data_IF_917148569540
#
_entry.id   IF_917148569540
#
_cell.length_a   1.000
_cell.length_b   1.000
_cell.length_c   1.000
_cell.angle_alpha   90.00
_cell.angle_beta   90.00
_cell.angle_gamma   90.00
#
_symmetry.space_group_name_H-M   'P 1'
#
loop_
_entity.id
_entity.type
_entity.pdbx_description
1 polymer ?
#
# COMPACT_ATOMS: atom_id res chain seq x y z
N UNK A 1 -0.65 17.21 -12.98
CA UNK A 1 0.39 16.68 -13.95
C UNK A 1 0.42 15.67 -13.02
N UNK A 2 0.64 14.50 -14.37
CA UNK A 2 1.21 12.91 -13.78
C UNK A 2 2.20 12.61 -13.30
N UNK A 3 2.67 12.75 -12.15
CA UNK A 3 4.02 11.61 -11.84
C UNK A 3 4.25 10.88 -12.05
N UNK A 4 4.92 10.12 -12.98
CA UNK A 4 4.79 8.58 -13.47
C UNK A 4 5.80 7.96 -12.40
N UNK A 5 6.74 8.43 -11.70
CA UNK A 5 7.60 7.91 -11.12
C UNK A 5 6.85 7.67 -9.43
N UNK A 6 6.00 8.42 -9.04
CA UNK A 6 5.14 8.22 -8.14
C UNK A 6 4.08 7.01 -8.17
N UNK A 7 3.62 7.14 -9.39
CA UNK A 7 2.20 5.58 -9.25
C UNK A 7 3.36 4.87 -9.77
N UNK A 8 4.01 4.47 -10.04
CA UNK A 8 5.27 3.31 -10.25
C UNK A 8 6.01 2.90 -8.65
N UNK A 9 6.12 4.36 -7.92
CA UNK A 9 6.26 3.87 -6.54
C UNK A 9 5.42 3.32 -5.43
N UNK A 10 3.92 4.05 -5.82
CA UNK A 10 2.26 3.55 -5.01
C UNK A 10 2.53 1.61 -5.65
N UNK A 11 2.40 1.42 -6.62
CA UNK A 11 2.37 -0.09 -7.42
C UNK A 11 3.49 -0.87 -6.98
N UNK A 12 4.50 -0.34 -6.46
CA UNK A 12 6.06 -1.44 -5.88
C UNK A 12 5.36 -1.02 -4.80
N UNK A 13 4.96 -0.47 -3.93
CA UNK A 13 4.99 -0.42 -2.52
C UNK A 13 3.57 -1.89 -2.48
N UNK A 14 2.64 -0.93 -3.46
CA UNK A 14 1.36 -2.10 -2.72
C UNK A 14 1.96 -3.81 -3.51
N UNK A 15 2.72 -4.10 -4.58
CA UNK A 15 3.20 -5.16 -4.50
C UNK A 15 4.09 -5.62 -3.14
N UNK A 16 4.95 -5.03 -2.88
CA UNK A 16 5.64 -5.27 -1.92
C UNK A 16 4.85 -5.70 -0.06
N UNK A 17 3.84 -5.10 0.03
CA UNK A 17 3.40 -4.91 1.21
C UNK A 17 2.27 -6.83 0.86
N UNK A 18 1.86 -6.76 -0.65
CA UNK A 18 1.17 -8.30 -1.02
C UNK A 18 2.21 -9.16 -0.42
N UNK A 19 3.78 -9.14 -0.84
CA UNK A 19 4.14 -10.00 -0.70
C UNK A 19 4.50 -10.41 0.32
N UNK A 20 4.26 -9.25 1.57
CA UNK A 20 5.05 -9.74 3.07
C UNK A 20 3.59 -10.32 3.64
N UNK A 21 2.59 -9.68 3.19
CA UNK A 21 0.96 -9.97 3.83
C UNK A 21 0.72 -11.93 3.31
N UNK A 22 2.19 -12.76 2.31
CA UNK A 22 1.67 -14.04 2.23
C UNK A 22 3.10 -14.67 2.68
N UNK A 23 4.19 -14.29 3.47
CA UNK A 23 5.45 -14.18 3.65
C UNK A 23 4.99 -15.47 5.07
N UNK A 24 5.52 -16.37 5.12
CA UNK A 24 5.33 -17.38 6.15
C UNK A 24 6.03 -16.72 7.17
N UNK A 25 6.60 -16.52 7.51
CA UNK A 25 7.61 -15.59 8.68
C UNK A 25 6.51 -14.42 9.62
N UNK A 26 5.55 -13.71 8.17
CA UNK A 26 4.70 -13.19 8.95
C UNK A 26 3.43 -13.48 9.75
N UNK A 27 3.29 -14.64 8.83
CA UNK A 27 1.47 -15.17 9.33
C UNK A 27 2.07 -16.10 10.36
N UNK A 28 3.42 -16.64 10.34
CA UNK A 28 3.57 -17.27 11.95
C UNK A 28 3.80 -16.25 13.07
N UNK A 29 4.15 -14.93 13.11
CA UNK A 29 3.99 -14.03 13.24
C UNK A 29 2.32 -13.73 14.08
N UNK A 30 1.85 -13.59 13.28
CA UNK A 30 -0.03 -13.30 13.53
C UNK A 30 -0.42 -14.56 14.43
N UNK A 31 0.39 -15.88 13.81
CA UNK A 31 0.14 -17.17 14.75
C UNK A 31 0.15 -17.18 16.00
N UNK A 32 1.48 -16.49 16.55
CA UNK A 32 1.75 -15.96 17.15
C UNK A 32 1.31 -15.19 18.34
N UNK A 33 0.43 -14.55 17.73
CA UNK A 33 -0.29 -13.58 18.23
C UNK A 33 0.14 -11.75 18.45
N UNK A 34 1.05 -11.77 17.61
CA UNK A 34 1.48 -10.07 17.13
C UNK A 34 0.48 -9.49 16.55
N UNK A 35 -0.14 -8.71 17.38
CA UNK A 35 -0.75 -7.51 17.28
C UNK A 35 -0.41 -6.25 17.18
N UNK A 36 0.37 -5.76 15.79
CA UNK A 36 1.07 -3.82 16.22
C UNK A 36 -0.31 -3.55 15.91
N UNK A 37 -0.22 -1.86 16.39
CA UNK A 37 -0.84 -0.84 16.30
C UNK A 37 -0.82 -0.34 15.08
N UNK A 38 -0.22 -1.04 13.91
CA UNK A 38 -0.52 -0.97 12.29
C UNK A 38 0.24 -2.29 11.99
N UNK A 39 -1.19 -2.35 11.34
CA UNK A 39 -1.05 -3.65 10.09
C UNK A 39 -0.99 -3.65 8.79
N UNK A 40 -1.04 -4.81 7.96
CA UNK A 40 -0.47 -4.71 6.45
C UNK A 40 -2.16 -3.63 6.12
N UNK A 41 -2.93 -4.07 6.81
CA UNK A 41 -4.57 -3.18 6.37
C UNK A 41 -4.26 -2.27 6.33
N UNK A 42 -3.71 -1.45 7.25
CA UNK A 42 -3.75 -0.44 7.51
C UNK A 42 -3.19 0.34 6.42
N UNK A 43 -1.42 -0.30 6.04
CA UNK A 43 -0.69 -0.19 5.13
C UNK A 43 -1.34 0.23 3.49
N UNK A 44 -2.25 -0.95 3.11
CA UNK A 44 -3.14 -1.42 2.02
C UNK A 44 -4.17 0.11 1.78
N UNK A 45 -4.61 0.16 3.00
CA UNK A 45 -5.64 1.43 2.71
C UNK A 45 -4.79 2.38 2.64
N UNK A 46 -3.46 3.09 3.40
CA UNK A 46 -2.97 3.88 3.00
C UNK A 46 -2.62 4.35 1.71
N UNK A 47 -1.85 3.25 1.30
CA UNK A 47 -1.86 3.29 -0.44
C UNK A 47 -2.79 3.42 -1.53
N UNK A 48 -3.82 3.21 -1.05
CA UNK A 48 -5.33 3.08 -1.78
C UNK A 48 -5.94 4.77 -1.97
N UNK A 49 -5.62 5.10 -0.67
CA UNK A 49 -5.86 6.60 -0.32
C UNK A 49 -4.70 7.45 -1.96
N UNK A 50 -3.18 7.41 -1.42
CA UNK A 50 -2.20 8.04 -2.37
C UNK A 50 -2.72 7.48 -3.68
N UNK A 51 -2.97 6.35 -4.37
CA UNK A 51 -3.50 6.10 -5.29
C UNK A 51 -4.37 6.76 -6.14
N UNK A 52 -5.51 6.90 -5.02
CA UNK A 52 -6.54 7.87 -5.51
C UNK A 52 -6.59 9.33 -5.86
N UNK A 53 -5.67 9.68 -4.86
CA UNK A 53 -4.99 11.04 -4.93
C UNK A 53 -4.22 11.22 -5.93
N UNK A 54 -3.34 10.59 -6.38
CA UNK A 54 -2.65 10.74 -7.89
C UNK A 54 -3.49 10.61 -8.93
N UNK A 55 -4.58 9.59 -9.08
CA UNK A 55 -5.63 9.76 -10.26
C UNK A 55 -6.38 11.01 -10.64
N UNK A 56 -7.02 11.52 -9.04
CA UNK A 56 -7.71 12.48 -9.13
C UNK A 56 -6.95 13.76 -9.66
N UNK A 57 -5.56 14.14 -9.60
CA UNK A 57 -4.81 14.78 -9.64
C UNK A 57 -4.67 14.77 -11.43
N UNK A 58 -5.22 13.75 -12.05
CA UNK A 58 -5.03 13.44 -13.82
C UNK A 58 -6.09 14.20 -14.39
N UNK A 59 -7.32 15.08 -13.00
CA UNK A 59 -8.47 15.40 -13.95
C UNK A 59 -7.54 17.19 -13.89
N UNK A 60 -7.93 17.59 -15.60
CA UNK A 60 -7.31 19.06 -15.90
C UNK A 60 -8.67 20.04 -14.88
N UNK A 61 -7.66 20.76 -13.91
CA UNK A 61 -8.65 21.89 -12.83
C UNK A 61 -9.39 22.88 -14.52
N UNK A 62 -10.96 22.64 -14.46
CA UNK A 62 -11.55 23.42 -15.35
C UNK A 62 -10.93 25.24 -15.09
#
# INVERSE_FOLDING_TARGET
MSNPNLHQLVEQAQTLISLIATHPDYRQLLDLGYTPDLNIADAQTALAYLEWELEGNREPSK
#
